data_IF_157267483493
#
_entry.id   IF_157267483493
#
_cell.length_a   1.000
_cell.length_b   1.000
_cell.length_c   1.000
_cell.angle_alpha   90.00
_cell.angle_beta   90.00
_cell.angle_gamma   90.00
#
_symmetry.space_group_name_H-M   'P 1'
#
loop_
_entity.id
_entity.type
_entity.pdbx_description
1 polymer ?
#
# COMPACT_ATOMS: atom_id res chain seq x y z
N UNK A 1 -3.08 -8.72 11.04
CA UNK A 1 -1.91 -9.53 10.62
C UNK A 1 -2.07 -10.58 10.68
N UNK A 2 -2.23 -11.54 9.51
CA UNK A 2 -2.16 -12.87 9.44
C UNK A 2 -0.72 -13.56 9.40
N UNK A 3 0.57 -13.69 10.64
CA UNK A 3 1.44 -14.16 9.89
C UNK A 3 1.41 -15.50 9.30
N UNK A 4 0.68 -16.19 9.49
CA UNK A 4 0.94 -17.67 9.04
C UNK A 4 0.88 -17.74 7.26
N UNK A 5 -0.18 -16.34 6.64
CA UNK A 5 -0.53 -16.04 5.50
C UNK A 5 -0.07 -15.36 5.07
N UNK A 6 0.79 -14.57 5.73
CA UNK A 6 1.64 -13.57 5.21
C UNK A 6 0.88 -12.11 4.83
N UNK A 7 -0.28 -11.92 5.03
CA UNK A 7 -1.69 -11.25 4.88
C UNK A 7 -1.62 -9.55 5.68
N UNK A 8 -2.34 -8.87 5.95
CA UNK A 8 -2.61 -7.82 6.28
C UNK A 8 -4.36 -7.65 5.86
N UNK A 9 -5.35 -7.66 6.98
CA UNK A 9 -6.86 -7.79 6.68
C UNK A 9 -6.51 -6.12 7.00
N UNK A 10 -7.38 -5.55 5.87
CA UNK A 10 -8.19 -4.32 5.77
C UNK A 10 -9.31 -3.82 6.02
N UNK A 11 -10.13 -3.66 7.59
CA UNK A 11 -11.33 -4.04 7.66
C UNK A 11 -11.49 -2.77 7.83
N UNK A 12 -11.09 -1.73 8.84
CA UNK A 12 -11.69 -0.26 9.18
C UNK A 12 -10.85 0.67 8.76
N UNK A 13 -11.56 1.69 9.15
CA UNK A 13 -10.95 3.21 8.85
C UNK A 13 -10.36 4.00 9.79
N UNK A 14 -9.93 4.77 9.96
CA UNK A 14 -9.90 5.94 11.27
C UNK A 14 -10.77 7.22 10.42
N UNK A 15 -11.55 7.84 10.42
CA UNK A 15 -12.37 8.91 10.57
C UNK A 15 -12.72 10.14 11.63
N UNK A 16 -13.47 11.30 10.93
CA UNK A 16 -13.59 12.16 12.04
C UNK A 16 -15.32 11.89 12.74
N UNK A 17 -15.72 12.17 13.39
CA UNK A 17 -17.07 12.16 14.21
C UNK A 17 -17.77 13.66 13.39
N UNK A 18 -18.51 13.80 13.80
CA UNK A 18 -19.54 14.95 13.62
C UNK A 18 -19.09 16.24 14.95
N UNK A 19 -18.05 15.76 15.78
CA UNK A 19 -17.73 16.47 17.13
C UNK A 19 -16.31 16.77 17.09
N UNK A 20 -15.43 15.72 15.84
CA UNK A 20 -14.12 15.76 15.85
C UNK A 20 -13.45 15.52 16.10
N UNK A 21 -14.00 14.08 16.93
CA UNK A 21 -12.97 12.75 17.44
C UNK A 21 -12.87 12.21 16.52
N UNK A 22 -11.61 11.67 16.80
CA UNK A 22 -11.28 10.24 15.76
C UNK A 22 -11.80 8.86 16.09
N UNK A 23 -12.50 8.15 15.18
CA UNK A 23 -13.27 7.34 15.41
C UNK A 23 -12.78 6.20 14.75
N UNK A 24 -12.82 4.85 14.74
CA UNK A 24 -13.09 3.65 13.67
C UNK A 24 -14.35 3.46 13.25
N UNK A 25 -14.26 3.36 11.73
CA UNK A 25 -15.54 3.06 11.64
C UNK A 25 -15.80 2.10 10.41
N UNK A 26 -15.79 1.40 9.75
CA UNK A 26 -15.96 0.14 8.43
C UNK A 26 -15.78 1.16 7.25
N UNK A 27 -15.15 0.44 6.55
CA UNK A 27 -15.01 1.51 5.24
C UNK A 27 -16.19 1.63 4.57
N UNK A 28 -16.25 2.55 3.65
CA UNK A 28 -17.68 3.36 2.78
C UNK A 28 -17.88 2.37 1.88
N UNK A 29 -17.42 1.27 1.40
CA UNK A 29 -17.70 0.41 0.51
C UNK A 29 -17.26 -0.90 0.63
N UNK A 30 -17.91 -1.90 0.10
CA UNK A 30 -17.28 -3.15 0.73
C UNK A 30 -15.80 -3.50 -0.39
N UNK A 31 -15.31 -2.91 -1.67
CA UNK A 31 -14.10 -3.33 -1.75
C UNK A 31 -12.89 -2.69 -1.60
N UNK A 32 -13.54 -1.71 -0.61
CA UNK A 32 -12.14 -1.14 0.76
C UNK A 32 -12.25 -1.93 1.90
N UNK A 33 -12.50 -2.82 1.95
CA UNK A 33 -12.29 -4.60 2.76
C UNK A 33 -11.76 -5.63 1.81
N UNK A 34 -10.38 -5.61 2.25
CA UNK A 34 -9.49 -6.56 1.38
C UNK A 34 -8.27 -7.21 2.56
N UNK A 35 -7.56 -8.11 1.70
CA UNK A 35 -6.50 -8.62 2.17
C UNK A 35 -5.41 -8.23 1.47
N UNK A 36 -4.28 -8.37 1.78
CA UNK A 36 -3.06 -7.58 1.40
C UNK A 36 -1.62 -8.67 1.91
N UNK A 37 -1.46 -9.30 0.69
CA UNK A 37 -0.24 -10.28 0.86
C UNK A 37 0.89 -9.03 1.17
N UNK A 38 2.18 -9.09 2.09
CA UNK A 38 3.08 -8.92 1.66
C UNK A 38 4.11 -9.84 2.02
N UNK A 39 5.29 -8.91 1.30
CA UNK A 39 6.45 -10.53 1.51
C UNK A 39 6.99 -10.98 3.20
N UNK A 40 7.38 -11.84 3.59
CA UNK A 40 7.93 -12.72 4.92
C UNK A 40 9.06 -11.62 5.47
N UNK A 41 9.44 -11.10 4.62
CA UNK A 41 10.34 -10.03 5.48
C UNK A 41 9.73 -8.62 6.09
N UNK A 42 8.37 -8.15 5.01
CA UNK A 42 7.87 -7.71 5.99
C UNK A 42 6.82 -7.94 7.40
N UNK A 43 6.34 -9.41 7.75
CA UNK A 43 6.09 -9.71 8.54
C UNK A 43 6.92 -10.03 9.63
N UNK A 44 8.29 -10.44 9.57
CA UNK A 44 9.44 -10.04 10.57
C UNK A 44 9.85 -8.64 10.99
N UNK A 45 9.40 -7.76 10.04
CA UNK A 45 9.57 -6.77 10.22
C UNK A 45 8.80 -5.40 12.00
N UNK A 46 7.28 -5.76 11.37
CA UNK A 46 6.18 -5.29 12.01
C UNK A 46 6.07 -6.43 13.36
N UNK A 47 6.59 -7.91 13.07
CA UNK A 47 6.57 -8.26 14.40
C UNK A 47 7.39 -7.79 15.54
N UNK A 48 8.81 -7.25 14.66
CA UNK A 48 9.52 -6.76 15.74
C UNK A 48 9.47 -5.46 16.25
N UNK A 49 8.45 -4.77 15.57
CA UNK A 49 7.86 -3.61 15.98
C UNK A 49 6.83 -3.70 17.33
N UNK A 50 6.16 -4.76 17.16
CA UNK A 50 4.92 -5.19 17.62
C UNK A 50 5.77 -5.53 19.08
N UNK A 51 6.86 -6.44 19.27
CA UNK A 51 7.60 -6.75 20.50
C UNK A 51 7.93 -5.82 21.44
N UNK A 52 7.97 -4.60 20.56
CA UNK A 52 8.62 -3.24 21.87
C UNK A 52 7.21 -2.86 22.60
N UNK A 53 6.04 -2.86 22.25
CA UNK A 53 5.00 -3.07 23.26
C UNK A 53 3.65 -3.93 22.61
N UNK A 54 4.21 -5.65 23.60
CA UNK A 54 3.41 -6.15 23.17
C UNK A 54 1.59 -6.66 23.84
N UNK A 55 1.86 -5.58 24.36
CA UNK A 55 0.57 -5.48 25.80
C UNK A 55 -0.59 -4.31 25.04
N UNK A 56 0.08 -3.85 23.71
CA UNK A 56 -0.42 -2.46 22.97
C UNK A 56 -1.18 -3.26 22.02
N UNK A 57 -2.47 -2.87 21.54
CA UNK A 57 -3.34 -3.60 20.60
C UNK A 57 -2.94 -2.89 19.75
N UNK A 58 -2.34 -2.06 19.22
CA UNK A 58 -2.22 -1.06 17.87
C UNK A 58 -0.55 -1.61 17.49
N UNK A 59 -0.29 -1.91 16.18
CA UNK A 59 0.71 -2.06 15.79
C UNK A 59 2.01 -0.93 15.93
N UNK A 60 1.42 0.27 15.71
CA UNK A 60 2.05 1.71 16.11
C UNK A 60 1.10 2.38 17.10
N UNK A 61 1.91 2.24 18.35
CA UNK A 61 1.43 3.08 19.12
C UNK A 61 2.08 4.67 19.10
N UNK A 62 1.27 5.33 19.39
CA UNK A 62 2.02 6.78 19.17
C UNK A 62 2.53 6.72 20.43
N UNK A 63 4.14 7.17 20.77
CA UNK A 63 4.71 6.95 21.61
C UNK A 63 4.61 7.97 22.98
N UNK A 64 3.68 8.71 22.20
CA UNK A 64 3.02 9.97 23.56
C UNK A 64 1.86 9.60 24.64
N UNK A 65 0.86 8.89 23.51
CA UNK A 65 -0.16 8.83 24.05
C UNK A 65 -0.26 7.22 25.03
N UNK A 66 0.24 6.23 24.01
CA UNK A 66 0.29 4.77 23.80
C UNK A 66 -1.21 4.35 23.12
N UNK A 67 -1.72 5.11 22.37
CA UNK A 67 -3.33 4.90 21.43
C UNK A 67 -2.68 5.73 19.42
N UNK A 68 -3.80 5.11 19.13
CA UNK A 68 -3.35 5.25 17.93
C UNK A 68 -3.14 6.72 16.91
N UNK A 69 -2.41 6.56 16.52
CA UNK A 69 -2.11 7.86 15.92
C UNK A 69 -2.97 8.66 15.22
N UNK A 70 -2.75 9.55 15.46
CA UNK A 70 -3.55 11.01 14.62
C UNK A 70 -2.73 10.69 13.28
N UNK A 71 -3.72 10.54 12.20
CA UNK A 71 -3.58 10.34 11.08
C UNK A 71 -2.81 11.72 10.54
N UNK A 72 -2.73 12.91 10.59
CA UNK A 72 -1.83 14.16 10.83
C UNK A 72 -0.54 13.76 11.08
N UNK A 73 -0.48 13.19 11.93
CA UNK A 73 1.19 12.81 12.77
C UNK A 73 1.97 12.18 11.35
N UNK A 74 1.54 10.91 11.18
CA UNK A 74 1.81 10.22 10.03
C UNK A 74 2.40 10.80 8.94
N UNK A 75 1.26 11.59 8.59
CA UNK A 75 2.06 13.02 7.75
C UNK A 75 3.20 13.36 7.50
N UNK A 76 2.60 14.28 9.03
CA UNK A 76 3.71 15.13 9.33
C UNK A 76 5.38 14.55 9.72
N UNK A 77 5.05 13.26 9.94
CA UNK A 77 6.46 12.45 10.36
C UNK A 77 6.97 11.98 9.17
N UNK A 78 6.54 11.75 7.78
CA UNK A 78 6.59 11.56 6.57
C UNK A 78 7.35 12.84 6.39
N UNK A 79 6.85 13.89 6.09
CA UNK A 79 7.88 15.16 5.94
C UNK A 79 8.52 15.52 6.38
N UNK A 80 8.90 15.09 8.08
CA UNK A 80 10.01 14.90 8.05
C UNK A 80 10.76 14.06 7.66
N UNK A 81 10.79 13.07 7.73
CA UNK A 81 11.46 12.05 7.56
C UNK A 81 12.58 12.37 5.87
N UNK A 82 11.52 12.89 4.52
CA UNK A 82 11.91 13.20 3.89
C UNK A 82 12.74 14.38 3.74
N UNK A 83 12.40 15.64 4.86
CA UNK A 83 13.55 16.89 4.83
C UNK A 83 14.63 16.41 5.75
N UNK A 84 14.97 15.57 6.57
CA UNK A 84 15.97 15.00 7.21
C UNK A 84 16.86 13.81 6.09
N UNK A 85 15.91 13.84 5.21
CA UNK A 85 17.09 12.48 3.86
C UNK A 85 17.45 13.51 3.18
N UNK A 86 16.56 15.24 2.91
CA UNK A 86 17.35 15.69 1.78
C UNK A 86 16.71 15.25 0.42
N UNK A 87 15.54 14.87 0.62
CA UNK A 87 15.23 14.30 -0.42
C UNK A 87 13.64 15.47 -0.76
N UNK A 88 13.12 15.82 -1.94
CA UNK A 88 11.98 16.47 -2.28
C UNK A 88 10.79 15.74 -1.84
N UNK A 89 9.66 16.42 -1.31
CA UNK A 89 8.92 16.91 -0.96
C UNK A 89 7.67 15.97 -1.55
N UNK A 90 7.18 14.62 -1.67
CA UNK A 90 6.26 14.07 -2.02
C UNK A 90 4.83 13.65 -0.94
N UNK A 91 3.84 14.25 -1.37
CA UNK A 91 2.45 13.72 -0.78
C UNK A 91 2.68 12.22 -0.41
N UNK A 92 1.97 12.14 1.02
CA UNK A 92 2.03 10.79 1.67
C UNK A 92 1.36 9.99 0.90
N UNK A 93 0.42 10.29 0.03
CA UNK A 93 -0.09 9.30 -0.59
C UNK A 93 0.24 8.83 -2.33
N UNK A 94 1.14 9.54 -2.59
CA UNK A 94 2.30 9.71 -3.50
C UNK A 94 3.09 8.02 -3.65
N UNK A 95 3.23 7.70 -2.21
CA UNK A 95 3.41 6.25 -2.07
C UNK A 95 3.01 5.20 -2.43
N UNK A 96 1.61 5.75 -2.40
CA UNK A 96 0.49 4.54 -3.31
C UNK A 96 0.10 4.60 -4.78
N UNK A 97 0.37 5.72 -5.23
CA UNK A 97 0.75 5.76 -6.90
C UNK A 97 2.67 5.24 -6.97
N UNK A 98 3.54 5.39 -6.06
CA UNK A 98 4.64 4.69 -6.72
C UNK A 98 4.92 3.31 -6.54
N UNK A 99 4.00 2.93 -5.33
CA UNK A 99 3.79 1.39 -5.50
C UNK A 99 2.92 0.03 -6.35
N UNK A 100 2.02 1.19 -7.15
CA UNK A 100 0.93 0.99 -7.92
C UNK A 100 2.26 0.94 -9.80
N UNK A 101 2.48 2.02 -9.57
CA UNK A 101 3.72 1.91 -11.31
C UNK A 101 4.88 0.92 -10.96
N UNK A 102 5.51 0.79 -10.09
CA UNK A 102 6.26 -0.45 -9.83
C UNK A 102 6.25 -1.26 -9.83
N UNK A 103 4.57 -1.71 -9.19
CA UNK A 103 3.86 -3.47 -9.80
C UNK A 103 3.89 -3.57 -10.72
N UNK A 104 3.23 -2.45 -11.76
CA UNK A 104 2.89 -2.63 -13.15
C UNK A 104 4.07 -2.88 -13.67
N UNK A 105 5.26 -2.02 -13.38
CA UNK A 105 6.14 -1.90 -14.86
C UNK A 105 7.09 -3.42 -14.18
N UNK A 106 6.91 -4.30 -12.45
CA UNK A 106 7.75 -5.36 -12.66
C UNK A 106 6.88 -6.42 -13.08
N UNK A 107 5.78 -6.60 -13.63
CA UNK A 107 4.81 -7.73 -14.35
C UNK A 107 3.75 -7.81 -14.07
N UNK A 108 3.36 -7.46 -12.34
CA UNK A 108 2.11 -7.89 -11.77
C UNK A 108 0.86 -7.04 -12.08
N UNK A 109 0.06 -7.80 -12.66
CA UNK A 109 -1.37 -7.49 -13.39
C UNK A 109 -2.21 -5.93 -12.67
N UNK A 110 -2.58 -5.65 -13.60
CA UNK A 110 -3.52 -4.62 -13.30
C UNK A 110 -4.99 -4.65 -11.99
N UNK A 111 -5.20 -6.21 -12.87
CA UNK A 111 -6.53 -6.59 -11.88
C UNK A 111 -5.93 -6.76 -9.89
N UNK A 112 -4.96 -7.58 -10.30
CA UNK A 112 -4.01 -8.00 -8.55
C UNK A 112 -3.57 -6.21 -8.31
N UNK A 113 -3.22 -5.23 -8.77
CA UNK A 113 -2.68 -4.08 -8.57
C UNK A 113 -4.00 -3.53 -7.90
N UNK A 114 -5.08 -3.49 -8.78
CA UNK A 114 -6.42 -2.54 -7.98
C UNK A 114 -6.91 -3.14 -6.98
N UNK A 115 -6.86 -4.67 -7.19
CA UNK A 115 -7.32 -5.46 -5.51
C UNK A 115 -6.48 -4.80 -4.55
N UNK A 116 -4.98 -4.77 -4.32
CA UNK A 116 -4.70 -4.64 -3.55
C UNK A 116 -4.63 -3.04 -3.15
N UNK A 117 -4.67 -2.27 -3.77
CA UNK A 117 -4.99 -0.82 -3.56
C UNK A 117 -6.52 -0.88 -3.13
N UNK A 118 -7.63 -1.98 -3.46
CA UNK A 118 -9.38 -0.81 -3.06
C UNK A 118 -9.81 -0.76 -3.91
N UNK A 119 -9.24 -0.56 -5.58
CA UNK A 119 -10.06 0.39 -5.71
C UNK A 119 -11.20 -0.24 -6.72
N UNK A 120 -12.18 0.34 -6.76
CA UNK A 120 -13.60 -0.56 -7.10
C UNK A 120 -13.51 -0.62 -8.00
N UNK A 121 -12.57 -0.09 -9.39
CA UNK A 121 -12.70 -0.62 -11.44
C UNK A 121 -11.25 -0.90 -11.37
N UNK A 122 -10.55 -1.60 -11.70
CA UNK A 122 -9.64 -2.25 -12.43
C UNK A 122 -9.31 -1.12 -13.75
N UNK A 123 -10.30 -0.70 -14.00
CA UNK A 123 -10.20 0.61 -15.69
C UNK A 123 -9.45 1.58 -14.88
N UNK A 124 -9.81 2.15 -13.42
CA UNK A 124 -9.39 3.32 -12.75
C UNK A 124 -7.90 3.26 -12.59
N UNK A 125 -7.77 2.09 -12.04
CA UNK A 125 -5.84 1.89 -11.95
C UNK A 125 -5.13 1.68 -13.45
N UNK A 126 -6.02 1.57 -14.48
CA UNK A 126 -5.36 1.35 -15.90
C UNK A 126 -5.00 3.02 -16.28
N UNK A 127 -6.13 3.54 -15.94
CA UNK A 127 -6.24 4.94 -16.76
C UNK A 127 -5.53 6.03 -15.75
N UNK A 128 -5.17 5.62 -14.49
CA UNK A 128 -3.63 6.73 -13.73
C UNK A 128 -2.58 6.01 -14.22
N UNK A 129 -2.41 4.77 -14.79
CA UNK A 129 -1.38 4.56 -14.56
C UNK A 129 -0.78 3.63 -16.33
N UNK A 130 -1.63 4.46 -17.37
CA UNK A 130 -1.12 4.37 -18.58
C UNK A 130 0.42 4.11 -18.97
N UNK A 131 1.23 4.89 -18.56
CA UNK A 131 2.50 4.71 -18.75
C UNK A 131 3.55 4.24 -19.03
N UNK A 132 2.70 3.21 -17.24
CA UNK A 132 3.25 1.70 -16.93
C UNK A 132 2.80 0.62 -18.14
N UNK A 133 1.79 0.73 -18.35
CA UNK A 133 0.86 0.27 -19.27
C UNK A 133 1.54 -0.33 -20.67
N UNK A 134 2.28 0.95 -21.41
CA UNK A 134 3.13 1.33 -22.41
C UNK A 134 4.39 0.40 -21.93
N UNK A 135 5.11 0.42 -21.20
CA UNK A 135 6.34 -0.05 -21.22
C UNK A 135 5.90 -1.81 -20.95
N UNK A 136 5.15 -2.19 -20.32
CA UNK A 136 4.59 -3.76 -20.43
C UNK A 136 4.26 -4.12 -21.60
N UNK A 137 3.41 -3.28 -22.13
CA UNK A 137 3.45 -3.62 -24.11
C UNK A 137 4.44 -3.91 -24.71
N UNK A 138 5.69 -3.15 -24.51
CA UNK A 138 7.03 -2.89 -25.29
C UNK A 138 7.61 -4.58 -25.00
N UNK A 139 7.55 -4.63 -23.50
CA UNK A 139 8.13 -6.12 -22.64
C UNK A 139 7.83 -7.21 -23.37
N UNK A 140 6.12 -7.18 -23.49
CA UNK A 140 5.59 -8.29 -23.88
C UNK A 140 5.65 -8.58 -25.48
N UNK A 141 5.92 -7.31 -26.19
CA UNK A 141 6.33 -7.72 -28.11
C UNK A 141 7.80 -8.34 -27.86
N UNK A 142 8.62 -7.75 -27.01
CA UNK A 142 9.97 -8.21 -27.27
C UNK A 142 9.80 -9.61 -26.43
N UNK A 143 9.26 -10.16 -25.38
CA UNK A 143 8.74 -11.35 -24.96
C UNK A 143 8.72 -12.47 -26.40
N UNK A 144 7.08 -11.74 -26.84
CA UNK A 144 6.94 -12.82 -28.28
C UNK A 144 7.73 -13.24 -28.82
N UNK A 145 8.75 -11.67 -29.34
CA UNK A 145 9.43 -12.13 -30.51
C UNK A 145 10.55 -12.50 -30.01
N UNK A 146 11.03 -13.01 -29.18
CA UNK A 146 12.23 -14.26 -28.33
C UNK A 146 11.48 -15.17 -28.32
N UNK A 147 9.81 -15.81 -28.52
CA UNK A 147 9.61 -16.96 -28.24
C UNK A 147 9.23 -17.58 -29.33
N UNK A 148 8.92 -16.56 -30.57
CA UNK A 148 8.80 -17.19 -31.90
C UNK A 148 9.96 -16.94 -32.52
N UNK A 149 11.22 -16.63 -32.11
CA UNK A 149 12.24 -16.95 -32.75
C UNK A 149 12.97 -18.31 -32.33
N UNK A 150 12.64 -18.54 -31.16
CA UNK A 150 12.48 -20.20 -30.39
C UNK A 150 12.26 -21.32 -31.37
N UNK A 151 10.97 -21.04 -31.88
CA UNK A 151 10.21 -22.01 -32.81
C UNK A 151 10.41 -22.48 -33.93
N UNK A 152 11.65 -21.45 -34.79
CA UNK A 152 11.86 -21.45 -36.16
C UNK A 152 13.48 -22.61 -35.92
#
# INVERSE_FOLDING_TARGET
>A
LDEANCTISVSKQASWDTEGNLILSQPKTGNSIREVSIPQDAVELLKQEHAKHPDNPWMFPSSRTGEMYHPDSVVNLHKKILKDAGLEHIRFHDLRHTFATLALQNGVDVKTVSSMLGHYDAGFTLRTYTHATRQMQQKAAEKMGSFMAQIR
#
